data_IF_842586144701
#
_entry.id   IF_842586144701
#
_cell.length_a   1.000
_cell.length_b   1.000
_cell.length_c   1.000
_cell.angle_alpha   90.00
_cell.angle_beta   90.00
_cell.angle_gamma   90.00
#
_symmetry.space_group_name_H-M   'P 1'
#
loop_
_entity.id
_entity.type
_entity.pdbx_description
1 polymer ?
#
# COMPACT_ATOMS: atom_id res chain seq x y z
N UNK A 1 23.17 57.16 -51.08
CA UNK A 1 22.54 57.12 -49.87
C UNK A 1 22.38 55.93 -48.66
N UNK A 2 23.05 56.33 -48.09
CA UNK A 2 23.70 55.29 -47.07
C UNK A 2 23.56 55.06 -45.85
N UNK A 3 22.24 54.08 -45.76
CA UNK A 3 21.65 53.81 -44.13
C UNK A 3 22.38 53.03 -43.25
N UNK A 4 23.64 53.48 -42.87
CA UNK A 4 24.56 52.08 -42.15
C UNK A 4 25.43 52.57 -41.23
N UNK A 5 25.13 53.81 -40.63
CA UNK A 5 26.02 54.12 -39.87
C UNK A 5 25.43 54.78 -37.67
N UNK A 6 24.17 54.12 -37.56
CA UNK A 6 23.18 54.03 -36.63
C UNK A 6 23.00 52.98 -35.53
N UNK A 7 23.18 51.86 -36.08
CA UNK A 7 22.66 50.65 -35.67
C UNK A 7 23.67 50.04 -34.76
N UNK A 8 24.50 50.41 -33.99
CA UNK A 8 25.30 49.23 -33.51
C UNK A 8 25.74 49.78 -31.97
N UNK A 9 25.35 50.85 -31.11
CA UNK A 9 25.73 51.24 -29.61
C UNK A 9 24.49 51.14 -28.79
N UNK A 10 23.41 50.93 -29.00
CA UNK A 10 22.33 50.68 -27.86
C UNK A 10 21.59 49.55 -27.54
N UNK A 11 22.22 48.77 -28.38
CA UNK A 11 22.39 47.03 -27.77
C UNK A 11 22.75 46.24 -26.13
N UNK A 12 24.22 47.60 -26.30
CA UNK A 12 25.04 46.79 -25.02
C UNK A 12 24.35 46.89 -23.91
N UNK A 13 23.46 48.02 -23.98
CA UNK A 13 22.97 48.47 -22.24
C UNK A 13 21.83 47.45 -21.83
N UNK A 14 20.93 46.89 -22.37
CA UNK A 14 20.16 46.15 -22.22
C UNK A 14 20.18 44.53 -22.12
N UNK A 15 21.81 44.22 -22.58
CA UNK A 15 21.88 42.95 -22.16
C UNK A 15 22.30 42.40 -20.98
N UNK A 16 23.04 43.14 -20.07
CA UNK A 16 22.69 43.32 -18.45
C UNK A 16 21.08 42.83 -18.16
N UNK A 17 20.49 43.50 -18.28
CA UNK A 17 19.30 43.68 -17.87
C UNK A 17 18.29 42.18 -18.11
N UNK A 18 18.73 41.36 -19.49
CA UNK A 18 18.19 40.22 -20.01
C UNK A 18 18.74 39.29 -19.51
N UNK A 19 20.19 39.28 -18.94
CA UNK A 19 20.85 38.61 -18.12
C UNK A 19 20.42 38.37 -17.27
N UNK A 20 19.98 39.13 -16.50
CA UNK A 20 19.52 39.41 -15.01
C UNK A 20 18.28 38.94 -15.18
N UNK A 21 17.60 38.55 -15.76
CA UNK A 21 15.89 38.40 -15.82
C UNK A 21 16.10 37.45 -16.07
N UNK A 22 16.79 36.70 -17.32
CA UNK A 22 17.32 34.86 -17.38
C UNK A 22 17.51 34.66 -16.09
N UNK A 23 18.98 35.18 -15.19
CA UNK A 23 19.23 34.43 -14.19
C UNK A 23 17.65 34.07 -13.28
N UNK A 24 17.31 35.52 -12.95
CA UNK A 24 16.32 35.48 -12.28
C UNK A 24 14.74 34.26 -12.27
N UNK A 25 14.68 33.87 -13.85
CA UNK A 25 13.85 33.28 -14.44
C UNK A 25 14.38 32.06 -13.87
N UNK A 26 15.59 31.55 -14.13
CA UNK A 26 16.16 30.23 -13.86
C UNK A 26 16.36 30.19 -12.29
N UNK A 27 16.28 31.10 -11.59
CA UNK A 27 16.59 30.58 -10.03
C UNK A 27 15.04 30.23 -9.59
N UNK A 28 13.93 30.84 -10.17
CA UNK A 28 12.34 30.84 -9.87
C UNK A 28 12.45 29.17 -10.40
N UNK A 29 12.56 29.05 -11.54
CA UNK A 29 12.29 27.68 -12.21
C UNK A 29 13.00 26.57 -10.96
N UNK A 30 14.28 26.49 -10.84
CA UNK A 30 14.57 25.95 -9.54
C UNK A 30 13.56 25.98 -8.21
N UNK A 31 13.64 26.60 -8.24
CA UNK A 31 12.81 26.85 -6.34
C UNK A 31 11.36 25.96 -6.73
N UNK A 32 10.95 26.41 -7.76
CA UNK A 32 9.28 25.16 -8.51
C UNK A 32 9.55 24.50 -8.21
N UNK A 33 10.51 23.69 -8.88
CA UNK A 33 10.89 22.54 -9.16
C UNK A 33 11.27 21.69 -7.82
N UNK A 34 12.13 22.60 -7.13
CA UNK A 34 12.63 21.76 -5.71
C UNK A 34 10.78 21.37 -5.17
N UNK A 35 9.94 22.63 -5.02
CA UNK A 35 8.89 22.68 -4.18
C UNK A 35 7.97 21.36 -4.64
N UNK A 36 7.68 21.41 -6.11
CA UNK A 36 7.18 20.42 -6.34
C UNK A 36 7.76 18.57 -6.38
N UNK A 37 9.53 18.71 -6.29
CA UNK A 37 9.71 17.86 -6.04
C UNK A 37 9.28 17.03 -4.33
N UNK A 38 9.30 18.08 -3.57
CA UNK A 38 8.98 17.71 -1.79
C UNK A 38 7.46 17.64 -1.77
N UNK A 39 6.62 17.68 -1.94
CA UNK A 39 5.29 17.41 -2.35
C UNK A 39 5.06 15.93 -2.98
N UNK A 40 6.13 15.80 -3.94
CA UNK A 40 5.44 14.19 -4.58
C UNK A 40 5.79 13.20 -3.41
N UNK A 41 6.96 14.16 -2.57
CA UNK A 41 8.07 12.66 -2.17
C UNK A 41 7.00 12.74 -0.19
N UNK A 42 6.40 13.58 -0.33
CA UNK A 42 5.62 13.39 0.69
C UNK A 42 4.21 13.12 0.45
N UNK A 43 3.46 13.13 -0.43
CA UNK A 43 2.39 12.19 -1.16
C UNK A 43 2.84 10.94 -1.30
N UNK A 44 4.17 10.74 -1.71
CA UNK A 44 4.42 9.30 -1.31
C UNK A 44 4.48 8.56 0.18
N UNK A 45 5.12 9.62 0.73
CA UNK A 45 5.36 9.02 2.17
C UNK A 45 4.22 8.87 2.87
N UNK A 46 2.74 9.78 2.96
CA UNK A 46 1.59 9.71 3.08
C UNK A 46 0.66 8.48 3.12
N UNK A 47 1.20 8.22 1.42
CA UNK A 47 0.56 7.04 1.01
C UNK A 47 1.06 5.65 1.64
N UNK A 48 2.47 5.76 2.33
CA UNK A 48 2.79 4.73 2.69
C UNK A 48 2.59 4.04 3.93
N UNK A 49 2.26 5.45 5.09
CA UNK A 49 1.99 5.44 6.02
C UNK A 49 0.30 5.11 6.31
N UNK A 50 -0.73 5.52 6.08
CA UNK A 50 -1.88 5.33 5.20
C UNK A 50 -1.93 3.78 4.96
N UNK A 51 -1.28 3.16 4.42
CA UNK A 51 -1.50 1.84 3.63
C UNK A 51 -0.87 1.42 5.39
N UNK A 52 0.03 1.89 5.48
CA UNK A 52 0.41 0.73 7.20
C UNK A 52 -0.95 0.58 8.10
N UNK A 53 -1.35 2.08 8.48
CA UNK A 53 -2.38 2.46 9.45
C UNK A 53 -2.77 1.32 9.47
N UNK A 54 -3.83 0.99 7.90
CA UNK A 54 -4.86 0.06 7.85
C UNK A 54 -4.97 -1.35 7.88
N UNK A 55 -3.12 -1.71 7.95
CA UNK A 55 -3.24 -2.77 8.50
C UNK A 55 -2.57 -3.09 9.59
N UNK A 56 -1.89 -1.81 10.70
CA UNK A 56 -2.16 -2.17 11.85
C UNK A 56 -3.18 -1.94 13.07
N UNK A 57 -4.61 -1.48 12.39
CA UNK A 57 -5.93 -1.19 12.97
C UNK A 57 -6.50 -2.76 12.99
N UNK A 58 -6.56 -3.08 11.48
CA UNK A 58 -7.02 -4.73 11.36
C UNK A 58 -6.43 -5.55 11.99
N UNK A 59 -4.96 -5.84 12.30
CA UNK A 59 -4.02 -6.82 13.28
C UNK A 59 -4.33 -6.25 14.72
N UNK A 60 -5.02 -5.05 15.14
CA UNK A 60 -5.42 -4.68 16.61
C UNK A 60 -7.06 -5.39 16.70
N UNK A 61 -8.08 -5.47 15.27
CA UNK A 61 -9.34 -5.89 15.60
C UNK A 61 -9.12 -7.18 15.51
N UNK A 62 -8.23 -7.91 14.83
CA UNK A 62 -8.82 -9.73 14.45
C UNK A 62 -7.20 -10.17 14.96
N UNK A 63 -5.77 -9.81 14.89
CA UNK A 63 -5.24 -10.49 15.33
C UNK A 63 -4.76 -10.72 16.94
N UNK A 64 -4.94 -9.49 17.75
CA UNK A 64 -4.76 -9.56 19.21
C UNK A 64 -5.65 -10.01 20.09
N UNK A 65 -7.23 -9.95 19.61
CA UNK A 65 -8.20 -10.92 20.39
C UNK A 65 -8.72 -11.74 19.34
N UNK A 66 -8.07 -12.91 18.61
CA UNK A 66 -8.99 -13.63 17.55
C UNK A 66 -10.40 -14.33 17.81
N UNK A 67 -11.37 -14.28 16.90
CA UNK A 67 -12.63 -14.65 16.89
C UNK A 67 -12.15 -15.59 15.70
N UNK A 68 -12.26 -16.69 16.51
CA UNK A 68 -12.19 -18.76 15.64
C UNK A 68 -13.79 -18.57 14.95
N UNK A 69 -14.86 -18.09 15.35
CA UNK A 69 -16.02 -18.06 15.57
C UNK A 69 -16.27 -18.30 14.05
N UNK A 70 -15.92 -17.60 12.96
CA UNK A 70 -15.96 -17.56 11.96
C UNK A 70 -14.96 -18.44 11.33
N UNK A 71 -13.98 -18.73 11.32
CA UNK A 71 -13.30 -19.67 10.92
C UNK A 71 -14.25 -21.08 10.98
N UNK A 72 -14.91 -21.74 11.92
CA UNK A 72 -15.00 -22.45 12.08
C UNK A 72 -16.64 -23.13 11.34
N UNK A 73 -17.06 -21.52 10.63
CA UNK A 73 -18.04 -21.85 9.69
C UNK A 73 -17.76 -21.91 7.86
N UNK A 74 -16.05 -21.98 8.40
CA UNK A 74 -15.90 -22.49 6.60
C UNK A 74 -15.91 -23.72 6.11
N UNK A 75 -16.36 -24.03 4.85
CA UNK A 75 -17.01 -24.86 4.84
C UNK A 75 -16.31 -25.58 3.66
N UNK A 76 -14.68 -25.15 3.64
CA UNK A 76 -13.48 -25.59 3.30
C UNK A 76 -13.12 -26.79 3.42
N UNK A 77 -12.92 -27.59 2.59
CA UNK A 77 -11.77 -29.19 3.07
C UNK A 77 -10.14 -28.66 2.72
N UNK A 78 -10.03 -27.80 3.61
CA UNK A 78 -8.40 -27.54 3.68
C UNK A 78 -8.33 -26.26 4.02
N UNK A 79 -7.50 -25.03 2.85
CA UNK A 79 -7.45 -24.01 2.88
C UNK A 79 -8.06 -23.38 1.19
N UNK A 80 -9.00 -22.67 1.20
CA UNK A 80 -9.84 -22.66 0.13
C UNK A 80 -8.58 -21.34 -0.92
N UNK A 81 -8.94 -21.79 -1.79
CA UNK A 81 -7.95 -20.64 -2.87
C UNK A 81 -8.35 -19.30 -2.84
N UNK A 82 -7.40 -18.25 -2.82
CA UNK A 82 -7.54 -16.90 -2.53
C UNK A 82 -8.16 -16.06 -3.40
N UNK A 83 -8.59 -16.67 -4.44
CA UNK A 83 -8.92 -15.64 -5.37
C UNK A 83 -10.41 -15.82 -5.53
N UNK A 84 -10.93 -16.47 -4.79
CA UNK A 84 -12.20 -16.91 -4.62
C UNK A 84 -13.14 -15.45 -3.42
N UNK A 85 -14.01 -14.88 -4.76
CA UNK A 85 -14.13 -13.88 -4.23
C UNK A 85 -15.79 -13.60 -3.16
N UNK A 86 -16.26 -14.85 -3.83
CA UNK A 86 -17.64 -15.25 -3.24
C UNK A 86 -17.24 -15.53 -1.50
N UNK A 87 -16.47 -16.05 -0.93
CA UNK A 87 -16.14 -16.11 -0.01
C UNK A 87 -15.22 -15.28 1.11
N UNK A 88 -15.16 -14.01 0.71
CA UNK A 88 -14.56 -12.28 1.01
C UNK A 88 -15.18 -11.99 1.61
N UNK A 89 -14.84 -11.21 3.25
CA UNK A 89 -15.98 -10.32 3.64
C UNK A 89 -15.21 -8.81 3.87
N UNK A 90 -15.61 -7.94 3.76
CA UNK A 90 -14.96 -6.64 3.77
C UNK A 90 -14.91 -6.15 4.98
N UNK A 91 -14.01 -5.33 5.70
CA UNK A 91 -13.75 -5.16 6.64
C UNK A 91 -13.47 -3.23 6.68
N UNK A 92 -14.02 -2.72 7.04
CA UNK A 92 -13.68 -0.89 6.88
C UNK A 92 -12.94 -0.48 8.74
N UNK A 93 -12.04 0.19 8.14
CA UNK A 93 -11.37 1.22 8.97
C UNK A 93 -11.77 2.35 9.40
N UNK A 94 -11.81 2.88 10.69
CA UNK A 94 -12.73 4.30 10.84
C UNK A 94 -12.67 5.77 10.03
N UNK A 95 -11.31 5.37 8.65
CA UNK A 95 -11.03 6.51 8.12
C UNK A 95 -11.76 6.13 6.52
N UNK A 96 -12.51 4.90 6.54
CA UNK A 96 -13.57 4.82 5.33
C UNK A 96 -12.74 3.79 4.23
N UNK A 97 -11.30 3.25 4.64
CA UNK A 97 -10.62 2.60 3.54
C UNK A 97 -11.52 0.77 4.12
N UNK A 98 -11.06 -0.01 3.09
CA UNK A 98 -11.40 -1.21 3.25
C UNK A 98 -10.22 -2.54 3.10
N UNK A 99 -10.54 -3.51 3.80
CA UNK A 99 -9.76 -4.73 3.46
C UNK A 99 -10.59 -5.74 3.30
N UNK A 100 -10.37 -6.60 2.26
CA UNK A 100 -11.03 -7.93 1.62
C UNK A 100 -10.51 -8.38 2.65
N UNK A 101 -10.99 -9.26 3.54
CA UNK A 101 -10.87 -10.30 4.15
C UNK A 101 -11.74 -12.48 4.45
N UNK A 102 -10.59 -13.34 4.71
CA UNK A 102 -10.95 -14.23 5.27
C UNK A 102 -10.85 -15.27 6.15
N UNK A 103 -11.65 -15.77 6.60
CA UNK A 103 -11.08 -16.56 7.90
C UNK A 103 -11.36 -18.01 7.13
N UNK A 104 -11.01 -19.23 7.67
CA UNK A 104 -10.64 -20.44 7.29
C UNK A 104 -9.88 -20.83 8.35
N UNK A 105 -10.68 -22.53 8.29
CA UNK A 105 -10.18 -23.44 9.21
C UNK A 105 -9.68 -24.46 8.78
N UNK A 106 -8.65 -25.31 9.31
CA UNK A 106 -8.66 -26.32 8.51
C UNK A 106 -8.29 -27.73 9.75
N UNK A 107 -9.07 -29.12 9.55
CA UNK A 107 -8.80 -29.98 10.27
C UNK A 107 -7.78 -31.17 9.73
N UNK A 108 -6.52 -31.23 10.21
CA UNK A 108 -5.98 -32.28 9.75
C UNK A 108 -6.58 -33.82 9.93
N UNK A 109 -6.34 -34.80 8.67
CA UNK A 109 -7.25 -36.06 9.08
C UNK A 109 -6.46 -37.03 10.09
N UNK A 110 -7.28 -37.69 10.14
CA UNK A 110 -6.43 -38.78 11.80
C UNK A 110 -5.87 -39.52 11.10
N UNK A 111 -4.72 -39.32 10.96
CA UNK A 111 -3.62 -40.19 10.59
C UNK A 111 -2.53 -40.10 11.95
N UNK A 112 -2.12 -41.98 12.25
CA UNK A 112 -1.09 -42.06 13.28
C UNK A 112 -0.47 -40.87 14.20
N UNK A 113 -0.97 -39.96 14.33
CA UNK A 113 -1.26 -39.71 16.11
C UNK A 113 -2.29 -39.07 16.91
N UNK A 114 -2.66 -39.55 17.69
CA UNK A 114 -3.75 -39.24 18.38
C UNK A 114 -4.68 -38.15 18.76
N UNK A 115 -4.52 -36.98 17.62
CA UNK A 115 -4.76 -36.02 17.92
C UNK A 115 -5.26 -35.05 16.56
N UNK A 116 -6.22 -34.77 16.51
CA UNK A 116 -6.64 -33.83 15.34
C UNK A 116 -6.12 -32.62 15.47
N UNK A 117 -5.28 -32.22 14.79
CA UNK A 117 -5.23 -30.67 14.93
C UNK A 117 -5.55 -29.69 14.07
N UNK A 118 -6.36 -28.77 14.86
CA UNK A 118 -7.10 -27.86 14.14
C UNK A 118 -6.20 -26.68 14.26
N UNK A 119 -6.15 -26.26 12.58
CA UNK A 119 -5.51 -25.21 11.95
C UNK A 119 -6.36 -23.92 11.85
N UNK A 120 -6.15 -22.59 12.03
CA UNK A 120 -7.36 -21.73 11.55
C UNK A 120 -6.21 -20.57 10.87
N UNK A 121 -6.60 -20.00 9.64
CA UNK A 121 -6.03 -19.30 9.11
C UNK A 121 -6.77 -17.92 9.00
N UNK A 122 -6.73 -16.77 8.87
CA UNK A 122 -7.02 -15.13 8.68
C UNK A 122 -6.10 -15.05 7.34
N UNK A 123 -6.80 -14.60 5.99
CA UNK A 123 -5.81 -14.13 5.34
C UNK A 123 -6.89 -12.41 4.61
N UNK A 124 -6.06 -11.37 4.68
CA UNK A 124 -6.50 -10.22 4.58
C UNK A 124 -5.82 -9.41 3.20
N UNK A 125 -6.07 -8.75 2.10
CA UNK A 125 -6.12 -8.00 1.05
C UNK A 125 -6.92 -6.78 0.93
N UNK A 126 -5.93 -6.00 0.18
CA UNK A 126 -6.57 -4.38 -0.08
C UNK A 126 -6.84 -4.35 -1.86
N UNK A 127 -6.16 -5.53 -2.55
CA UNK A 127 -5.73 -5.65 -4.16
C UNK A 127 -5.86 -6.72 -5.04
N UNK A 128 -7.19 -8.11 -4.15
CA UNK A 128 -6.82 -9.32 -4.32
C UNK A 128 -5.83 -9.88 -4.65
N UNK A 129 -4.63 -9.69 -5.04
CA UNK A 129 -3.43 -10.24 -5.82
C UNK A 129 -2.26 -10.59 -4.09
N UNK A 130 -2.13 -9.53 -3.56
CA UNK A 130 -1.17 -9.84 -2.33
C UNK A 130 -2.00 -10.17 -1.05
N UNK A 131 -2.01 -11.42 -0.74
CA UNK A 131 -2.48 -11.40 0.78
C UNK A 131 -2.04 -11.67 1.92
N UNK A 132 -1.88 -10.62 3.09
CA UNK A 132 -1.47 -11.30 4.16
C UNK A 132 -1.97 -11.96 4.97
N UNK A 133 -1.27 -12.79 5.02
CA UNK A 133 -1.80 -13.99 6.18
C UNK A 133 -1.46 -14.23 7.38
N UNK A 134 -1.93 -15.07 8.24
CA UNK A 134 -1.91 -15.28 9.78
C UNK A 134 -2.03 -16.54 9.87
N UNK A 135 -1.94 -17.61 11.26
CA UNK A 135 -1.91 -18.87 11.06
C UNK A 135 -2.07 -19.05 12.43
N UNK A 136 -2.97 -19.83 13.03
CA UNK A 136 -2.97 -20.05 14.38
C UNK A 136 -3.18 -22.05 14.71
N UNK A 137 -2.56 -22.38 15.82
CA UNK A 137 -2.31 -23.74 16.09
C UNK A 137 -2.87 -23.66 17.56
N UNK A 138 -4.13 -24.38 17.74
CA UNK A 138 -4.60 -24.31 19.43
C UNK A 138 -4.83 -22.94 19.92
N UNK A 139 -5.34 -21.71 19.17
CA UNK A 139 -5.42 -20.28 19.79
C UNK A 139 -4.01 -19.65 19.63
N UNK A 140 -2.95 -20.19 19.43
CA UNK A 140 -1.76 -19.76 19.40
C UNK A 140 -0.98 -19.44 18.25
N UNK A 141 -1.48 -18.35 18.04
CA UNK A 141 -0.33 -17.65 16.63
C UNK A 141 0.75 -18.90 16.58
N UNK A 142 1.09 -19.41 14.95
CA UNK A 142 2.36 -20.15 14.56
C UNK A 142 3.18 -19.82 13.61
N UNK A 143 2.51 -18.63 12.72
CA UNK A 143 3.34 -17.84 11.33
C UNK A 143 2.16 -16.68 11.15
N UNK A 144 2.95 -15.82 10.44
CA UNK A 144 2.60 -14.96 9.69
C UNK A 144 3.03 -14.49 8.51
N UNK A 145 2.79 -13.91 7.52
CA UNK A 145 3.67 -13.81 6.36
C UNK A 145 2.51 -12.96 5.31
N UNK A 146 3.09 -12.80 4.00
CA UNK A 146 2.72 -12.42 2.54
C UNK A 146 2.60 -13.46 1.92
N UNK A 147 1.47 -13.52 1.12
CA UNK A 147 1.11 -14.72 0.40
C UNK A 147 0.95 -14.26 -0.46
N UNK A 148 1.34 -14.78 -2.32
CA UNK A 148 0.61 -14.42 -3.03
C UNK A 148 -0.28 -15.49 -3.29
N UNK A 149 -1.48 -14.64 -3.93
CA UNK A 149 -2.57 -16.31 -4.81
C UNK A 149 -2.09 -16.64 -6.18
N UNK A 150 -1.11 -17.55 -5.85
CA UNK A 150 -1.22 -18.44 -7.15
C UNK A 150 -2.33 -18.88 -8.09
N UNK A 151 -1.71 -19.26 -8.99
CA UNK A 151 -2.68 -19.73 -10.37
C UNK A 151 -2.74 -20.77 -9.92
#
# INVERSE_FOLDING_TARGET
>A
MDFSLLRSQRGWVSLPIIALLLMVATVSVHYQERVQASYQWRGQLNEVEVNQQIWKDFQQTWIVSPNFTSAKASSCFGFCELKNNSLESTWYNKEGLSLGYRWESYQSLPDESDHSQVFHRLCATQNQQQYRCWWWREKRQVSSGWVSASD
#
